data_IF_370657337892
#
_entry.id   IF_370657337892
#
_cell.length_a   1.000
_cell.length_b   1.000
_cell.length_c   1.000
_cell.angle_alpha   90.00
_cell.angle_beta   90.00
_cell.angle_gamma   90.00
#
_symmetry.space_group_name_H-M   'P 1'
#
loop_
_entity.id
_entity.type
_entity.pdbx_description
1 polymer ?
#
# COMPACT_ATOMS: atom_id res chain seq x y z
N UNK A 1 51.90 -18.21 28.98
CA UNK A 1 51.01 -18.51 29.29
C UNK A 1 49.74 -17.50 29.95
N UNK A 2 49.17 -16.47 29.59
CA UNK A 2 47.80 -16.83 28.78
C UNK A 2 47.27 -15.56 28.51
N UNK A 3 46.91 -14.90 27.19
CA UNK A 3 45.64 -14.27 26.67
C UNK A 3 45.32 -12.92 27.98
N UNK A 4 45.02 -11.69 27.00
CA UNK A 4 44.75 -10.94 26.42
C UNK A 4 43.39 -11.02 26.04
N UNK A 5 42.09 -10.02 26.62
CA UNK A 5 40.63 -10.66 25.90
C UNK A 5 40.37 -8.98 26.11
N UNK A 6 40.62 -8.10 25.11
CA UNK A 6 40.08 -7.29 24.58
C UNK A 6 39.04 -7.35 23.40
N UNK A 7 37.25 -7.81 24.25
CA UNK A 7 36.86 -7.76 22.92
C UNK A 7 35.89 -6.89 22.79
N UNK A 8 36.27 -6.44 21.32
CA UNK A 8 35.77 -5.73 20.81
C UNK A 8 33.81 -5.83 20.46
N UNK A 9 33.41 -4.54 21.29
CA UNK A 9 31.38 -4.60 20.79
C UNK A 9 30.87 -4.87 19.45
N UNK A 10 30.88 -6.03 19.00
CA UNK A 10 30.26 -6.25 17.70
C UNK A 10 29.21 -5.49 17.46
N UNK A 11 29.14 -4.68 16.25
CA UNK A 11 27.97 -3.87 15.43
C UNK A 11 27.02 -4.78 15.33
N UNK A 12 25.91 -4.78 16.37
CA UNK A 12 24.77 -5.66 15.96
C UNK A 12 23.74 -4.66 14.76
N UNK A 13 24.06 -4.91 13.35
CA UNK A 13 23.57 -4.45 12.39
C UNK A 13 22.16 -6.29 12.90
N UNK A 14 21.11 -5.37 13.01
CA UNK A 14 19.44 -6.19 13.22
C UNK A 14 19.59 -6.93 11.64
N UNK A 15 19.10 -7.75 11.63
CA UNK A 15 18.71 -8.26 10.09
C UNK A 15 17.53 -7.77 9.43
N UNK A 16 17.19 -6.69 9.30
CA UNK A 16 16.31 -5.51 8.74
C UNK A 16 17.09 -4.96 8.05
N UNK A 17 18.63 -4.31 8.30
CA UNK A 17 19.21 -3.87 6.64
C UNK A 17 19.24 -4.55 5.76
N UNK A 18 18.77 -3.66 4.78
CA UNK A 18 18.84 -4.22 3.28
C UNK A 18 17.86 -5.06 3.02
N UNK A 19 16.82 -5.30 3.00
CA UNK A 19 15.95 -6.29 2.04
C UNK A 19 15.87 -4.54 0.74
N UNK A 20 16.79 -4.48 -0.09
CA UNK A 20 16.51 -3.72 -1.04
C UNK A 20 15.34 -3.55 -1.94
N UNK A 21 14.47 -3.45 -1.21
CA UNK A 21 12.93 -3.01 -1.29
C UNK A 21 12.95 -2.12 -2.71
N UNK A 22 12.60 -3.22 -4.07
CA UNK A 22 12.42 -2.46 -5.33
C UNK A 22 11.66 -1.43 -4.98
N UNK A 23 11.52 -0.31 -5.90
CA UNK A 23 11.01 0.57 -5.98
C UNK A 23 9.19 0.57 -5.77
N UNK A 24 8.14 0.76 -5.09
CA UNK A 24 7.03 0.09 -5.54
C UNK A 24 6.60 0.57 -6.87
N UNK A 25 5.85 -0.06 -7.51
CA UNK A 25 5.55 0.27 -9.01
C UNK A 25 3.60 0.75 -8.55
N UNK A 26 3.40 1.59 -8.46
CA UNK A 26 1.92 2.03 -8.45
C UNK A 26 1.01 1.32 -8.97
N UNK A 27 1.18 1.07 -10.59
CA UNK A 27 0.55 0.48 -11.61
C UNK A 27 0.33 -0.66 -11.37
N UNK A 28 1.53 -1.37 -11.06
CA UNK A 28 1.32 -3.17 -11.06
C UNK A 28 0.66 -3.70 -9.39
N UNK A 29 1.03 -2.88 -8.32
CA UNK A 29 0.33 -2.96 -7.07
C UNK A 29 -1.30 -2.40 -7.19
N UNK A 30 -1.68 -2.04 -7.71
CA UNK A 30 -2.92 -1.46 -7.92
C UNK A 30 -3.62 -2.25 -9.11
N UNK A 31 -3.09 -2.98 -9.75
CA UNK A 31 -3.83 -3.90 -10.33
C UNK A 31 -3.50 -5.39 -9.97
N UNK A 32 -2.98 -5.55 -8.94
CA UNK A 32 -3.15 -6.70 -8.06
C UNK A 32 -4.60 -6.33 -7.33
N UNK A 33 -4.32 -5.22 -6.79
CA UNK A 33 -5.46 -4.99 -5.58
C UNK A 33 -6.72 -4.97 -6.49
N UNK A 34 -6.45 -4.76 -7.90
CA UNK A 34 -8.26 -4.51 -8.77
C UNK A 34 -8.14 -6.30 -8.71
N UNK A 35 -7.74 -7.10 -8.83
CA UNK A 35 -8.13 -8.67 -9.00
C UNK A 35 -8.11 -9.33 -8.25
N UNK A 36 -7.67 -8.61 -6.62
CA UNK A 36 -8.03 -9.01 -5.05
C UNK A 36 -9.47 -9.00 -4.61
N UNK A 37 -9.94 -7.77 -4.94
CA UNK A 37 -11.15 -7.86 -4.48
C UNK A 37 -12.43 -8.93 -4.47
N UNK A 38 -12.85 -9.38 -5.97
CA UNK A 38 -13.92 -10.38 -5.90
C UNK A 38 -13.45 -11.57 -5.15
N UNK A 39 -12.00 -11.90 -5.47
CA UNK A 39 -11.86 -13.15 -4.76
C UNK A 39 -12.25 -13.12 -3.37
N UNK A 40 -11.52 -12.03 -2.55
CA UNK A 40 -11.82 -11.70 -1.07
C UNK A 40 -13.69 -11.66 -0.59
N UNK A 41 -14.22 -10.71 -1.75
CA UNK A 41 -15.54 -11.15 -1.21
C UNK A 41 -16.31 -12.24 -1.83
N UNK A 42 -15.67 -13.31 -2.24
CA UNK A 42 -16.20 -14.79 -2.72
C UNK A 42 -15.83 -15.52 -1.28
N UNK A 43 -15.01 -15.62 -0.61
CA UNK A 43 -14.16 -16.17 0.48
C UNK A 43 -15.04 -15.09 1.44
N UNK A 44 -14.95 -14.58 1.67
CA UNK A 44 -15.18 -13.86 2.57
C UNK A 44 -16.13 -13.07 3.03
N UNK A 45 -16.98 -12.73 1.97
CA UNK A 45 -18.07 -11.88 1.99
C UNK A 45 -17.78 -10.19 2.51
N UNK A 46 -18.77 -9.42 3.13
CA UNK A 46 -18.66 -8.43 3.55
C UNK A 46 -16.77 -8.17 4.29
N UNK A 47 -16.39 -8.94 4.81
CA UNK A 47 -15.14 -9.22 5.65
C UNK A 47 -13.93 -8.59 4.08
N UNK A 48 -14.46 -9.19 3.07
CA UNK A 48 -13.40 -9.18 1.93
C UNK A 48 -13.06 -7.74 1.31
N UNK A 49 -14.14 -6.92 1.55
CA UNK A 49 -14.18 -5.23 1.55
C UNK A 49 -12.98 -5.00 2.47
N UNK A 50 -13.36 -5.41 3.61
CA UNK A 50 -12.40 -4.34 4.97
C UNK A 50 -10.99 -5.32 5.08
N UNK A 51 -10.81 -6.22 3.97
CA UNK A 51 -9.16 -6.78 3.95
C UNK A 51 -8.53 -5.70 2.53
N UNK A 52 -9.54 -5.62 1.89
CA UNK A 52 -9.27 -4.97 0.48
C UNK A 52 -8.97 -3.49 0.94
N UNK A 53 -9.77 -2.40 1.51
CA UNK A 53 -9.48 -1.67 2.27
C UNK A 53 -7.73 -1.57 2.66
N UNK A 54 -8.28 -2.06 3.79
CA UNK A 54 -7.16 -2.11 4.34
C UNK A 54 -5.56 -2.16 3.58
N UNK A 55 -5.79 -3.46 2.34
CA UNK A 55 -4.41 -3.26 1.50
C UNK A 55 -4.26 -2.03 0.64
N UNK A 56 -5.67 -1.23 0.20
CA UNK A 56 -5.27 0.00 -0.01
C UNK A 56 -4.56 0.93 0.78
N UNK A 57 -5.04 0.63 1.83
CA UNK A 57 -4.33 2.03 3.28
C UNK A 57 -2.94 1.41 2.91
N UNK A 58 -3.18 0.05 2.96
CA UNK A 58 -1.24 0.04 3.11
C UNK A 58 -0.36 0.30 2.11
N UNK A 59 -1.22 0.27 1.05
CA UNK A 59 -0.27 0.72 -0.58
C UNK A 59 -0.48 2.45 -0.58
N UNK A 60 -1.12 3.20 -0.36
CA UNK A 60 -1.25 4.64 0.12
C UNK A 60 -0.10 4.86 1.27
N UNK A 61 0.27 4.37 2.75
CA UNK A 61 1.36 4.07 2.95
C UNK A 61 2.87 3.96 2.76
N UNK A 62 2.57 3.32 1.86
CA UNK A 62 3.98 2.80 1.11
C UNK A 62 4.16 4.02 -0.01
N UNK A 63 3.91 4.48 -0.65
CA UNK A 63 3.90 5.58 -1.31
C UNK A 63 4.40 6.85 -0.70
N UNK A 64 3.85 7.38 0.56
CA UNK A 64 3.68 8.31 1.54
C UNK A 64 5.39 7.95 1.78
N UNK A 65 5.79 7.04 2.01
CA UNK A 65 7.13 6.59 2.83
C UNK A 65 7.86 6.60 1.80
N UNK A 66 7.75 6.21 0.46
CA UNK A 66 8.41 6.70 -0.69
C UNK A 66 8.93 7.85 -1.09
N UNK A 67 7.93 9.00 -0.84
CA UNK A 67 7.76 10.54 -0.93
C UNK A 67 8.61 10.98 -0.43
N UNK A 68 8.33 10.62 1.13
CA UNK A 68 8.72 11.72 2.18
C UNK A 68 10.63 10.58 1.89
N UNK A 69 11.13 9.64 1.33
CA UNK A 69 12.25 9.34 0.64
C UNK A 69 12.92 10.14 -0.29
N UNK A 70 12.32 11.32 -0.86
CA UNK A 70 13.12 12.18 -1.89
C UNK A 70 13.13 11.36 -3.49
N UNK A 71 11.58 10.28 -2.94
CA UNK A 71 11.00 9.92 -4.47
C UNK A 71 9.74 10.10 -4.69
N UNK A 72 9.02 11.35 -5.69
CA UNK A 72 7.88 11.89 -5.69
C UNK A 72 6.82 10.81 -6.55
N UNK A 73 5.44 10.54 -6.40
CA UNK A 73 4.89 10.00 -7.56
C UNK A 73 5.16 10.97 -9.15
N UNK A 74 5.63 9.93 -9.86
CA UNK A 74 5.71 10.41 -11.33
C UNK A 74 4.11 10.32 -11.86
N UNK A 75 4.58 10.96 -12.96
CA UNK A 75 3.10 11.88 -13.11
C UNK A 75 2.13 10.67 -13.72
N UNK A 76 2.23 9.42 -14.09
CA UNK A 76 1.57 8.51 -14.46
C UNK A 76 0.94 7.22 -13.68
N UNK A 77 1.75 7.44 -12.10
CA UNK A 77 1.33 7.09 -11.26
C UNK A 77 0.27 8.02 -10.39
N UNK A 78 0.25 9.15 -10.80
CA UNK A 78 -0.40 10.46 -10.13
C UNK A 78 -2.15 10.07 -11.20
N UNK A 79 -2.10 9.65 -12.42
CA UNK A 79 -3.08 9.31 -13.11
C UNK A 79 -3.70 8.15 -13.20
N UNK A 80 -2.69 7.26 -12.67
CA UNK A 80 -3.54 5.92 -12.77
C UNK A 80 -4.22 5.64 -11.06
N UNK A 81 -3.48 6.92 -10.17
CA UNK A 81 -4.52 6.62 -8.83
C UNK A 81 -5.65 7.41 -8.83
N UNK A 82 -5.70 8.58 -9.53
CA UNK A 82 -6.90 9.36 -9.84
C UNK A 82 -8.15 8.78 -10.17
N UNK A 83 -7.79 7.90 -11.59
CA UNK A 83 -8.54 7.13 -12.55
C UNK A 83 -8.86 5.98 -11.42
N UNK A 84 -8.55 4.94 -11.03
CA UNK A 84 -8.76 3.96 -9.95
C UNK A 84 -9.45 4.43 -8.68
N UNK A 85 -9.12 5.64 -8.06
CA UNK A 85 -10.09 6.06 -6.99
C UNK A 85 -11.13 6.16 -7.33
N UNK A 86 -11.21 6.94 -8.70
CA UNK A 86 -12.64 7.63 -9.10
C UNK A 86 -13.47 6.30 -9.74
N UNK A 87 -12.79 5.69 -10.30
CA UNK A 87 -13.27 4.03 -11.01
C UNK A 87 -14.40 3.58 -9.61
N UNK A 88 -13.50 3.59 -8.32
CA UNK A 88 -14.22 2.43 -7.26
C UNK A 88 -15.03 3.53 -6.74
N UNK A 89 -15.13 4.65 -6.64
CA UNK A 89 -16.08 5.00 -6.10
C UNK A 89 -17.34 5.24 -6.42
N UNK A 90 -17.26 4.78 -8.22
CA UNK A 90 -18.71 4.36 -8.66
C UNK A 90 -19.53 3.09 -8.71
N UNK A 91 -18.77 2.34 -7.72
CA UNK A 91 -19.08 1.02 -7.91
C UNK A 91 -20.07 0.90 -6.29
N UNK A 92 -21.56 0.33 -7.11
CA UNK A 92 -22.77 0.74 -6.13
C UNK A 92 -23.01 -0.83 -6.13
N UNK A 93 -24.01 -1.30 -4.70
CA UNK A 93 -24.51 -2.63 -4.11
C UNK A 93 -23.28 -3.44 -4.41
N UNK A 94 -23.92 -4.54 -3.96
CA UNK A 94 -23.28 -5.84 -3.52
C UNK A 94 -22.62 -5.87 -2.22
N UNK A 95 -21.90 -7.28 -2.33
CA UNK A 95 -21.07 -7.37 -1.18
C UNK A 95 -19.19 -6.35 -1.01
N UNK A 96 -19.68 -5.79 -2.22
CA UNK A 96 -18.35 -4.58 -2.31
C UNK A 96 -18.90 -3.30 -2.82
N UNK A 97 -20.06 -3.24 -2.04
CA UNK A 97 -20.63 -1.79 -2.22
C UNK A 97 -19.69 -0.80 -1.52
N UNK A 98 -18.74 -0.26 -2.71
CA UNK A 98 -17.79 1.41 -2.53
C UNK A 98 -18.93 2.51 -1.97
N UNK A 99 -20.05 2.45 -1.90
CA UNK A 99 -20.86 3.74 -1.43
C UNK A 99 -21.17 3.69 0.19
N UNK A 100 -20.15 2.57 1.08
CA UNK A 100 -19.95 3.09 2.15
C UNK A 100 -18.92 3.73 2.80
N UNK A 101 -19.48 4.91 3.72
CA UNK A 101 -18.56 5.53 4.15
C UNK A 101 -17.05 5.27 4.06
N UNK A 102 -16.70 4.57 4.55
CA UNK A 102 -15.54 3.95 5.01
C UNK A 102 -14.87 3.50 3.81
N UNK A 103 -15.69 2.70 2.69
CA UNK A 103 -15.10 2.97 1.01
C UNK A 103 -14.39 3.95 0.55
N UNK A 104 -15.29 5.30 1.02
CA UNK A 104 -14.92 6.42 0.36
C UNK A 104 -14.33 7.84 0.41
N UNK A 105 -13.93 7.42 1.99
CA UNK A 105 -12.99 7.71 2.47
C UNK A 105 -11.51 7.07 2.38
N UNK A 106 -11.52 5.92 2.38
CA UNK A 106 -10.27 5.59 1.95
C UNK A 106 -10.04 5.91 0.18
N UNK A 107 -10.92 5.54 -0.75
CA UNK A 107 -10.95 5.90 -1.54
C UNK A 107 -10.27 7.88 -2.45
N UNK A 108 -11.35 8.29 -1.52
CA UNK A 108 -10.96 10.02 -1.76
C UNK A 108 -9.37 10.08 -1.26
N UNK A 109 -8.92 9.46 -0.28
CA UNK A 109 -7.65 9.72 0.42
C UNK A 109 -6.62 9.37 -0.62
N UNK A 110 -6.81 7.96 -1.44
CA UNK A 110 -6.02 7.59 -2.70
C UNK A 110 -5.91 8.47 -3.73
N UNK A 111 -7.42 9.29 -3.82
CA UNK A 111 -6.74 10.16 -5.37
C UNK A 111 -6.37 11.37 -4.67
N UNK A 112 -6.72 11.88 -3.87
CA UNK A 112 -5.48 13.54 -2.94
C UNK A 112 -4.13 12.71 -2.74
N UNK A 113 -3.86 11.85 -2.72
CA UNK A 113 -2.68 11.17 -2.34
C UNK A 113 -1.70 11.64 -3.97
N UNK A 114 -2.97 11.69 -4.77
CA UNK A 114 -2.15 11.64 -6.52
C UNK A 114 -1.75 13.53 -6.34
N UNK A 115 -1.85 14.33 -5.53
CA UNK A 115 -1.69 15.67 -5.62
C UNK A 115 -0.57 16.18 -4.86
N UNK A 116 -0.01 15.21 -3.99
CA UNK A 116 1.69 15.38 -3.27
C UNK A 116 2.77 14.68 -4.05
#
# INVERSE_FOLDING_TARGET
MMFSSSRPMGHYSSPQERQKRLPINAEAYLDILNRLLEPLAIVQGPMGLRTWLTEVQYFMSLMKQRSFSGRPLMPRERQVLVWYSARWRELRGGPCDMGRPEAQIVLIALGELARF
#
